data_IF_671384379784
#
_entry.id   IF_671384379784
#
_cell.length_a   1.000
_cell.length_b   1.000
_cell.length_c   1.000
_cell.angle_alpha   90.00
_cell.angle_beta   90.00
_cell.angle_gamma   90.00
#
_symmetry.space_group_name_H-M   'P 1'
#
loop_
_entity.id
_entity.type
_entity.pdbx_description
1 polymer ?
#
# COMPACT_ATOMS: atom_id res chain seq x y z
N UNK A 1 26.97 9.95 12.63
CA UNK A 1 27.69 8.91 11.77
C UNK A 1 26.81 9.22 10.51
N UNK A 2 25.49 8.23 10.99
CA UNK A 2 24.52 8.19 9.94
C UNK A 2 24.19 9.25 9.09
N UNK A 3 24.38 10.64 9.10
CA UNK A 3 24.13 11.67 8.26
C UNK A 3 24.41 11.91 7.03
N UNK A 4 25.90 10.73 6.86
CA UNK A 4 26.62 11.10 5.93
C UNK A 4 26.11 9.77 4.56
N UNK A 5 25.72 8.60 5.15
CA UNK A 5 25.70 7.77 4.40
C UNK A 5 24.09 8.17 3.48
N UNK A 6 23.88 8.11 1.82
CA UNK A 6 23.00 8.61 1.27
C UNK A 6 22.80 7.35 0.16
N UNK A 7 21.49 7.10 -0.21
CA UNK A 7 21.14 6.40 -0.92
C UNK A 7 20.82 6.78 -2.44
N UNK A 8 21.54 6.27 -3.83
CA UNK A 8 21.52 6.87 -4.79
C UNK A 8 20.44 5.61 -5.92
N UNK A 9 19.93 6.06 -6.71
CA UNK A 9 19.58 4.70 -8.02
C UNK A 9 20.38 4.92 -8.79
N UNK A 10 20.97 3.64 -8.97
CA UNK A 10 21.73 2.89 -10.30
C UNK A 10 21.29 2.01 -11.08
N UNK A 11 21.43 2.23 -12.35
CA UNK A 11 21.22 1.14 -13.80
C UNK A 11 22.12 0.10 -13.58
N UNK A 12 22.08 -0.56 -13.70
CA UNK A 12 22.89 -1.84 -14.61
C UNK A 12 22.79 -2.57 -15.46
N UNK A 13 23.58 -2.83 -16.44
CA UNK A 13 23.21 -3.42 -17.37
C UNK A 13 24.10 -5.24 -17.81
N UNK A 14 22.60 -5.95 -17.43
CA UNK A 14 23.31 -7.09 -17.39
C UNK A 14 23.67 -7.89 -18.41
N UNK A 15 23.84 -7.46 -19.51
CA UNK A 15 24.73 -8.22 -20.82
C UNK A 15 26.50 -7.57 -20.71
N UNK A 16 26.46 -6.33 -20.52
CA UNK A 16 27.52 -5.58 -20.85
C UNK A 16 28.33 -5.48 -19.57
N UNK A 17 27.63 -5.42 -18.00
CA UNK A 17 28.34 -5.65 -16.94
C UNK A 17 28.42 -4.07 -16.23
N UNK A 18 27.95 -2.91 -17.21
CA UNK A 18 28.04 -1.70 -16.78
C UNK A 18 27.16 -0.84 -15.99
N UNK A 19 27.61 -0.40 -15.27
CA UNK A 19 26.29 0.57 -14.60
C UNK A 19 26.66 2.13 -14.34
N UNK A 20 25.75 2.95 -14.05
CA UNK A 20 25.69 4.46 -13.76
C UNK A 20 24.87 4.62 -13.08
N UNK A 21 25.13 5.65 -12.02
CA UNK A 21 24.34 5.99 -11.14
C UNK A 21 23.32 7.60 -11.94
N UNK A 22 22.21 7.47 -11.45
CA UNK A 22 20.68 7.84 -12.39
C UNK A 22 20.65 9.16 -11.49
N UNK A 23 20.81 9.14 -10.04
CA UNK A 23 20.38 10.07 -8.91
C UNK A 23 21.70 10.88 -8.30
N UNK A 24 22.02 12.35 -8.20
CA UNK A 24 23.07 12.88 -7.13
C UNK A 24 22.59 13.99 -6.10
N UNK A 25 23.00 14.43 -5.41
CA UNK A 25 22.88 15.27 -4.57
C UNK A 25 23.12 15.19 -3.27
N UNK A 26 22.44 15.35 -2.39
CA UNK A 26 22.33 15.08 -0.65
C UNK A 26 21.92 15.12 0.13
N UNK A 27 20.62 14.45 -0.47
CA UNK A 27 19.44 13.87 -0.04
C UNK A 27 19.49 12.36 -0.26
N UNK A 28 19.09 11.29 0.35
CA UNK A 28 18.49 9.98 0.24
C UNK A 28 17.70 9.99 -1.17
N UNK A 29 17.81 8.75 -2.20
CA UNK A 29 16.78 8.98 -3.21
C UNK A 29 16.18 7.40 -3.15
N UNK A 30 14.85 7.22 -3.44
CA UNK A 30 14.40 5.64 -3.42
C UNK A 30 12.96 5.77 -4.50
N UNK A 31 13.41 4.58 -5.16
CA UNK A 31 12.51 4.25 -5.93
C UNK A 31 11.58 3.82 -5.82
N UNK A 32 10.08 4.57 -6.64
CA UNK A 32 8.73 4.34 -5.81
C UNK A 32 8.17 2.93 -7.34
N UNK A 33 8.46 3.65 -8.54
CA UNK A 33 7.93 2.52 -9.35
C UNK A 33 8.40 2.65 -10.74
N UNK A 34 7.94 1.79 -11.77
CA UNK A 34 8.58 1.88 -13.41
C UNK A 34 7.63 1.67 -13.86
N UNK A 35 7.13 2.68 -14.75
CA UNK A 35 6.15 2.64 -15.40
C UNK A 35 5.71 1.27 -16.71
N UNK A 36 4.79 1.01 -16.80
CA UNK A 36 4.68 -0.21 -17.96
C UNK A 36 5.38 -0.78 -19.05
N UNK A 37 5.76 0.34 -19.90
CA UNK A 37 6.66 0.61 -20.81
C UNK A 37 8.13 0.84 -20.21
N UNK A 38 8.08 0.65 -19.43
CA UNK A 38 10.09 0.44 -19.10
C UNK A 38 10.36 1.84 -19.21
N UNK A 39 9.98 2.87 -19.78
CA UNK A 39 10.24 4.32 -19.98
C UNK A 39 10.46 4.73 -18.98
N UNK A 40 9.72 5.14 -17.64
CA UNK A 40 10.26 6.70 -16.83
C UNK A 40 10.00 5.48 -15.46
N UNK A 41 11.20 6.01 -14.83
CA UNK A 41 10.94 5.88 -13.61
C UNK A 41 10.56 7.28 -12.58
N UNK A 42 9.84 6.34 -11.80
CA UNK A 42 9.34 7.29 -10.46
C UNK A 42 9.93 7.32 -9.30
N UNK A 43 10.79 7.95 -8.42
CA UNK A 43 11.42 8.35 -7.63
C UNK A 43 10.79 9.69 -6.36
N UNK A 44 11.57 9.34 -5.38
CA UNK A 44 11.16 10.18 -4.42
C UNK A 44 12.38 10.59 -3.59
N UNK A 45 12.83 12.30 -3.10
CA UNK A 45 13.39 12.53 -1.64
C UNK A 45 12.42 12.79 -0.84
N UNK A 46 13.39 12.97 0.38
CA UNK A 46 12.85 12.75 1.80
C UNK A 46 13.42 13.96 2.78
N UNK A 47 13.01 15.22 2.51
CA UNK A 47 13.64 16.41 3.44
C UNK A 47 12.92 16.02 5.01
N UNK A 48 13.99 16.30 5.96
CA UNK A 48 13.67 17.02 7.29
C UNK A 48 13.23 18.24 7.89
N UNK A 49 12.07 18.55 8.18
CA UNK A 49 11.50 19.98 8.81
C UNK A 49 11.54 19.14 10.03
N UNK A 50 12.16 19.66 10.82
CA UNK A 50 12.36 19.95 12.30
C UNK A 50 11.23 21.18 13.23
N UNK A 51 10.61 22.02 12.53
CA UNK A 51 9.85 23.08 12.94
C UNK A 51 8.44 23.09 13.06
N UNK A 52 7.87 22.03 12.21
CA UNK A 52 6.64 21.39 11.47
C UNK A 52 5.97 20.29 11.41
N UNK A 53 4.73 19.77 12.28
CA UNK A 53 4.53 18.26 11.67
C UNK A 53 3.92 18.24 10.25
N UNK A 54 3.90 17.15 9.03
CA UNK A 54 4.62 16.07 9.18
C UNK A 54 6.15 16.36 9.75
N UNK A 55 7.45 15.68 10.20
CA UNK A 55 8.86 16.19 9.84
C UNK A 55 9.24 15.71 8.90
N UNK A 56 8.67 15.03 7.70
CA UNK A 56 9.41 14.74 6.43
C UNK A 56 8.35 15.38 5.63
N UNK A 57 9.06 15.61 4.61
CA UNK A 57 8.63 16.28 3.35
C UNK A 57 9.07 15.33 2.08
N UNK A 58 8.35 14.98 1.24
CA UNK A 58 8.59 13.63 0.09
C UNK A 58 8.44 14.90 -1.04
N UNK A 59 9.62 14.96 -1.81
CA UNK A 59 9.13 15.34 -3.40
C UNK A 59 9.38 13.94 -4.51
N UNK A 60 8.64 14.54 -5.52
CA UNK A 60 8.42 12.91 -6.71
C UNK A 60 8.74 13.85 -7.50
N UNK A 61 9.94 12.82 -8.24
CA UNK A 61 10.35 12.77 -9.71
C UNK A 61 9.70 11.98 -10.56
N UNK A 62 9.83 11.99 -11.95
CA UNK A 62 9.37 11.44 -13.00
C UNK A 62 10.79 11.75 -13.87
N UNK A 63 11.63 10.55 -14.18
CA UNK A 63 12.88 10.20 -14.71
C UNK A 63 12.69 9.63 -16.06
N UNK A 64 12.16 10.08 -17.58
CA UNK A 64 12.63 9.91 -18.67
C UNK A 64 13.88 8.83 -18.86
N UNK A 65 14.17 7.55 -18.81
CA UNK A 65 15.69 6.86 -18.96
C UNK A 65 15.88 6.92 -19.94
N UNK A 66 15.51 7.27 -21.29
CA UNK A 66 15.90 7.53 -22.65
C UNK A 66 16.61 8.58 -23.04
N UNK A 67 16.07 9.85 -22.64
CA UNK A 67 16.34 11.38 -22.37
C UNK A 67 17.13 11.84 -21.45
N UNK A 68 17.03 11.00 -20.06
CA UNK A 68 17.45 11.83 -18.98
C UNK A 68 16.70 12.99 -18.35
N UNK A 69 15.59 13.28 -19.30
CA UNK A 69 14.87 14.35 -18.58
C UNK A 69 14.21 13.87 -17.32
N UNK A 70 14.08 14.90 -16.31
CA UNK A 70 13.48 14.79 -14.95
C UNK A 70 11.97 15.91 -15.23
N UNK A 71 11.14 15.23 -14.87
CA UNK A 71 9.61 15.99 -14.65
C UNK A 71 9.45 16.00 -13.39
N UNK A 72 9.28 17.19 -12.48
CA UNK A 72 8.81 16.99 -10.74
C UNK A 72 7.59 17.12 -10.46
N UNK A 73 7.38 16.28 -10.25
CA UNK A 73 5.53 16.21 -9.89
C UNK A 73 5.06 17.07 -9.19
N UNK A 74 5.65 17.07 -7.57
CA UNK A 74 5.45 17.59 -6.61
C UNK A 74 6.77 17.98 -5.74
N UNK A 75 7.11 18.97 -4.96
CA UNK A 75 7.80 19.19 -4.29
C UNK A 75 7.46 19.15 -2.67
N UNK A 76 8.40 19.11 -1.68
CA UNK A 76 8.04 19.48 -0.31
C UNK A 76 6.72 18.64 0.09
N UNK A 77 6.01 17.57 -0.52
CA UNK A 77 4.82 17.02 -0.16
C UNK A 77 4.41 16.90 1.16
N UNK A 78 3.99 17.43 2.45
CA UNK A 78 3.50 16.51 3.85
C UNK A 78 2.83 15.57 3.49
N UNK A 79 2.82 14.34 3.85
CA UNK A 79 1.57 13.53 4.87
C UNK A 79 1.56 12.40 3.67
N UNK A 80 2.63 12.40 2.31
CA UNK A 80 2.23 11.55 1.22
C UNK A 80 3.81 10.34 1.45
N UNK A 81 3.22 9.31 1.13
CA UNK A 81 4.80 8.28 1.25
C UNK A 81 4.98 7.65 0.33
N UNK A 82 3.84 7.45 -0.80
CA UNK A 82 4.86 6.31 -2.02
C UNK A 82 3.54 6.99 -3.11
N UNK A 83 4.38 6.66 -4.04
CA UNK A 83 3.43 6.20 -5.56
C UNK A 83 3.60 5.38 -6.43
N UNK A 84 2.83 5.39 -7.02
CA UNK A 84 2.99 4.00 -8.13
C UNK A 84 2.19 4.67 -9.52
N UNK A 85 2.75 4.40 -10.73
CA UNK A 85 1.96 4.47 -12.04
C UNK A 85 0.72 3.72 -12.12
N UNK A 86 -0.64 4.30 -12.65
CA UNK A 86 -1.55 3.42 -13.51
C UNK A 86 -1.15 2.81 -14.53
N UNK A 87 -1.98 1.47 -14.80
CA UNK A 87 -1.47 0.81 -15.71
C UNK A 87 -1.07 1.46 -17.55
N UNK A 88 -2.20 2.74 -17.56
CA UNK A 88 -1.94 3.26 -18.75
C UNK A 88 -0.93 4.93 -18.60
N UNK A 89 -0.42 5.03 -17.44
CA UNK A 89 0.52 5.47 -17.23
C UNK A 89 0.19 7.06 -17.29
N UNK A 90 -1.56 7.55 -16.83
CA UNK A 90 -1.33 8.56 -17.07
C UNK A 90 -1.91 9.16 -15.78
N UNK A 91 -2.16 8.60 -14.07
CA UNK A 91 -2.60 8.74 -12.88
C UNK A 91 -1.73 7.98 -12.04
N UNK A 92 -0.71 8.84 -11.06
CA UNK A 92 -0.52 7.59 -10.04
C UNK A 92 -1.48 7.36 -9.22
N UNK A 93 -1.05 6.19 -8.75
CA UNK A 93 -2.17 5.98 -7.60
C UNK A 93 -0.59 6.52 -6.02
N UNK A 94 -1.41 7.07 -5.80
CA UNK A 94 -0.37 7.67 -3.99
C UNK A 94 -1.15 7.56 -3.15
N UNK A 95 -0.14 6.73 -2.18
CA UNK A 95 -0.61 6.56 -0.71
C UNK A 95 -0.31 7.57 0.52
N UNK A 96 -0.93 8.15 1.35
CA UNK A 96 -0.19 9.38 2.23
C UNK A 96 -1.65 8.69 3.59
N UNK A 97 -1.44 10.20 3.95
CA UNK A 97 -2.45 10.30 5.21
C UNK A 97 -3.46 10.93 4.70
N UNK A 98 -4.74 11.47 5.22
CA UNK A 98 -5.82 12.65 4.84
C UNK A 98 -5.53 13.76 4.61
N UNK A 99 -4.36 13.63 5.49
CA UNK A 99 -3.72 15.55 5.49
C UNK A 99 -3.32 15.67 4.34
N UNK A 100 -3.28 14.53 3.24
CA UNK A 100 -1.81 14.91 2.48
C UNK A 100 -2.95 16.11 1.30
N UNK A 101 -2.18 16.62 0.49
CA UNK A 101 -2.97 17.29 -0.24
C UNK A 101 -3.99 18.66 0.19
N UNK A 102 -3.23 19.29 0.92
CA UNK A 102 -3.77 19.86 1.39
C UNK A 102 -5.78 19.74 2.41
N UNK A 103 -4.99 18.54 2.71
CA UNK A 103 -6.41 17.63 3.72
C UNK A 103 -8.14 17.50 3.19
N UNK A 104 -7.38 16.92 1.69
CA UNK A 104 -8.99 16.72 0.80
C UNK A 104 -8.83 15.30 1.05
N UNK A 105 -8.23 14.13 1.63
CA UNK A 105 -8.99 12.73 2.36
C UNK A 105 -9.55 13.16 3.76
N UNK A 106 -9.61 14.59 4.56
CA UNK A 106 -10.16 14.44 5.62
C UNK A 106 -11.62 13.92 5.52
N UNK A 107 -11.67 13.26 6.58
CA UNK A 107 -13.06 13.19 6.69
C UNK A 107 -13.50 12.63 8.41
N UNK A 108 -13.54 13.94 8.83
CA UNK A 108 -14.29 14.45 10.52
C UNK A 108 -14.99 15.86 10.71
N UNK A 109 -15.29 15.78 11.47
CA UNK A 109 -16.33 16.45 11.94
C UNK A 109 -15.53 17.89 12.18
N UNK A 110 -15.96 19.45 12.36
CA UNK A 110 -15.45 20.36 12.43
C UNK A 110 -14.74 20.71 13.86
N UNK A 111 -13.68 21.21 14.17
CA UNK A 111 -12.89 21.30 15.32
C UNK A 111 -12.31 19.46 16.15
N UNK A 112 -12.62 18.47 15.44
CA UNK A 112 -11.97 17.47 15.41
C UNK A 112 -10.18 17.82 14.78
N UNK A 113 -9.47 17.17 15.55
CA UNK A 113 -7.99 16.64 15.41
C UNK A 113 -8.18 15.78 14.21
N UNK A 114 -7.08 15.73 13.13
CA UNK A 114 -6.77 14.75 11.96
C UNK A 114 -6.18 13.76 12.71
N UNK A 115 -6.26 12.28 12.14
CA UNK A 115 -5.65 11.18 12.51
C UNK A 115 -3.97 11.37 11.27
N UNK A 116 -3.30 11.72 11.66
CA UNK A 116 -2.21 12.21 10.78
C UNK A 116 -1.88 10.65 10.02
N UNK A 117 -1.73 9.45 10.85
CA UNK A 117 -1.22 8.03 10.74
C UNK A 117 -2.47 7.29 9.87
N UNK A 118 -3.26 7.32 10.03
CA UNK A 118 -4.53 6.62 9.10
C UNK A 118 -3.71 6.69 7.69
N UNK A 119 -3.30 5.12 7.05
CA UNK A 119 -3.05 5.80 5.45
C UNK A 119 -4.36 6.10 4.80
N UNK A 120 -4.60 6.66 3.60
CA UNK A 120 -5.49 6.59 2.61
C UNK A 120 -4.57 6.64 0.97
N UNK A 121 -5.62 6.53 0.20
CA UNK A 121 -5.58 6.54 -1.25
C UNK A 121 -5.59 7.52 -2.01
N UNK A 122 -5.19 8.35 -3.06
CA UNK A 122 -5.59 9.25 -3.64
C UNK A 122 -4.89 8.95 -5.29
N UNK A 123 -5.71 9.43 -6.20
CA UNK A 123 -5.11 9.50 -7.61
C UNK A 123 -5.37 10.77 -7.82
N UNK A 124 -3.57 11.00 -8.52
CA UNK A 124 -3.07 11.99 -8.63
C UNK A 124 -2.81 12.12 -10.60
N UNK A 125 -4.02 13.17 -10.96
CA UNK A 125 -3.66 13.03 -12.96
C UNK A 125 -2.43 14.01 -13.37
N UNK A 126 -1.77 13.34 -13.79
CA UNK A 126 -0.30 13.70 -14.45
C UNK A 126 -0.25 14.66 -15.63
N UNK A 127 -1.69 15.18 -15.99
CA UNK A 127 -1.96 16.31 -16.84
C UNK A 127 -1.92 17.78 -16.38
N UNK A 128 -3.16 16.87 -15.15
CA UNK A 128 -4.08 18.04 -14.69
C UNK A 128 -3.10 18.88 -13.26
N UNK A 129 -2.35 18.02 -12.94
CA UNK A 129 -1.31 18.25 -11.53
C UNK A 129 -2.27 18.14 -10.38
N UNK A 130 -3.57 17.01 -10.15
CA UNK A 130 -4.55 17.22 -9.16
C UNK A 130 -4.44 16.07 -8.70
N UNK A 131 -4.90 16.01 -7.45
CA UNK A 131 -5.43 14.65 -6.41
C UNK A 131 -6.60 14.79 -6.22
N UNK A 132 -6.92 13.55 -6.38
CA UNK A 132 -8.53 13.63 -5.81
C UNK A 132 -8.48 11.96 -4.85
N UNK A 133 -9.13 11.80 -3.71
CA UNK A 133 -8.85 10.91 -2.71
C UNK A 133 -10.26 10.10 -3.62
N UNK A 134 -9.53 8.75 -2.98
CA UNK A 134 -9.99 7.27 -3.62
C UNK A 134 -10.54 6.96 -2.55
N UNK A 135 -9.99 6.97 -0.88
CA UNK A 135 -9.98 6.12 0.11
C UNK A 135 -11.16 7.23 1.15
N UNK A 136 -11.11 8.18 0.88
CA UNK A 136 -11.71 9.01 2.22
C UNK A 136 -13.14 8.57 2.75
N UNK A 137 -13.84 7.73 2.53
CA UNK A 137 -15.35 7.27 3.18
C UNK A 137 -14.64 5.69 3.97
N UNK A 138 -13.64 5.43 3.36
CA UNK A 138 -13.37 3.92 3.79
C UNK A 138 -12.98 4.13 5.14
N UNK A 139 -13.50 3.59 6.42
CA UNK A 139 -12.70 3.58 7.45
C UNK A 139 -11.44 2.83 7.90
N UNK A 140 -11.02 1.77 7.29
CA UNK A 140 -10.11 0.61 7.06
C UNK A 140 -8.66 1.11 7.00
N UNK A 141 -7.96 1.33 7.62
CA UNK A 141 -6.02 1.90 7.42
C UNK A 141 -5.42 1.34 6.44
N UNK A 142 -5.19 1.88 5.39
CA UNK A 142 -4.93 1.39 4.48
C UNK A 142 -3.13 1.29 4.44
N UNK A 143 -2.57 -0.05 4.24
CA UNK A 143 -1.04 -0.54 4.73
C UNK A 143 -0.83 -0.50 3.57
N UNK A 144 -0.89 -0.90 2.55
CA UNK A 144 -0.68 -1.26 1.11
C UNK A 144 -1.28 -1.26 0.02
N UNK A 145 -1.33 -0.83 -1.53
CA UNK A 145 -1.35 -0.90 -2.63
C UNK A 145 -1.22 -0.96 -3.75
N UNK A 146 -1.43 -1.98 -4.60
CA UNK A 146 -1.12 -2.36 -5.53
C UNK A 146 -1.95 -2.03 -7.04
N UNK A 147 -2.11 -1.27 -8.08
CA UNK A 147 -2.71 -1.04 -9.25
C UNK A 147 -2.79 -2.19 -10.17
N UNK A 148 -3.26 -3.42 -10.42
CA UNK A 148 -3.21 -4.28 -10.97
C UNK A 148 -3.20 -4.13 -12.63
N UNK A 149 -2.16 -4.48 -13.10
CA UNK A 149 -1.84 -4.06 -14.71
C UNK A 149 -3.30 -5.56 -15.60
N UNK A 150 -3.33 -6.77 -14.57
CA UNK A 150 -4.21 -7.58 -15.42
C UNK A 150 -5.62 -6.96 -15.59
N UNK A 151 -5.96 -6.56 -14.81
CA UNK A 151 -7.54 -6.31 -14.66
C UNK A 151 -7.91 -4.95 -14.16
N UNK A 152 -7.40 -3.63 -14.13
CA UNK A 152 -7.23 -2.57 -14.06
C UNK A 152 -8.19 -2.21 -12.49
N UNK A 153 -7.89 -2.64 -11.23
CA UNK A 153 -8.43 -2.97 -10.13
C UNK A 153 -7.43 -2.85 -9.34
N UNK A 154 -7.63 -1.88 -8.64
CA UNK A 154 -6.26 -1.32 -7.10
C UNK A 154 -7.05 -2.85 -5.89
N UNK A 155 -5.74 -3.23 -5.85
CA UNK A 155 -5.72 -4.34 -4.53
C UNK A 155 -5.18 -3.86 -3.43
N UNK A 156 -6.09 -3.66 -2.58
CA UNK A 156 -5.41 -2.68 -0.92
C UNK A 156 -5.82 -3.73 0.24
N UNK A 157 -3.98 -3.57 1.36
CA UNK A 157 -4.00 -4.66 2.29
C UNK A 157 -4.44 -3.31 3.23
N UNK A 158 -5.21 -3.76 4.28
CA UNK A 158 -6.06 -2.94 5.51
C UNK A 158 -6.17 -3.33 6.82
N UNK A 159 -5.68 -2.61 7.59
CA UNK A 159 -5.92 -2.67 9.14
C UNK A 159 -7.40 -2.59 9.05
N UNK A 160 -7.94 -3.33 9.40
CA UNK A 160 -9.85 -3.69 9.81
C UNK A 160 -10.35 -3.96 11.10
N UNK A 161 -10.35 -3.16 12.01
CA UNK A 161 -10.63 -3.75 13.11
C UNK A 161 -9.15 -4.71 13.71
N UNK A 162 -10.07 -5.24 13.75
CA UNK A 162 -8.69 -6.43 14.71
C UNK A 162 -8.14 -7.60 13.69
N UNK A 163 -8.58 -7.66 12.12
CA UNK A 163 -8.35 -8.02 10.79
C UNK A 163 -6.96 -7.31 10.21
N UNK A 164 -6.51 -7.70 9.38
CA UNK A 164 -5.95 -7.44 7.99
C UNK A 164 -6.15 -8.29 7.03
N UNK A 165 -7.08 -7.26 6.25
CA UNK A 165 -7.84 -7.48 5.45
C UNK A 165 -7.47 -7.55 3.22
N UNK A 166 -7.37 -8.08 2.62
CA UNK A 166 -7.39 -7.30 1.29
C UNK A 166 -8.49 -6.80 0.89
N UNK A 167 -8.79 -5.86 0.32
CA UNK A 167 -10.31 -5.12 -0.53
C UNK A 167 -9.38 -5.06 -1.78
N UNK A 168 -10.74 -4.79 -2.88
CA UNK A 168 -10.45 -4.22 -4.55
C UNK A 168 -11.32 -2.73 -4.64
N UNK A 169 -10.60 -1.82 -5.24
CA UNK A 169 -10.87 -0.57 -5.24
C UNK A 169 -11.13 -0.56 -6.81
N UNK A 170 -12.44 0.24 -7.36
CA UNK A 170 -12.40 0.05 -8.80
C UNK A 170 -12.35 1.78 -9.03
N UNK A 171 -11.28 2.06 -9.53
CA UNK A 171 -10.77 3.23 -9.46
C UNK A 171 -11.03 4.51 -10.34
N UNK A 172 -12.04 3.76 -11.26
CA UNK A 172 -13.01 4.81 -12.06
C UNK A 172 -14.27 5.59 -11.26
N UNK A 173 -15.29 4.64 -10.28
CA UNK A 173 -16.03 5.24 -9.20
C UNK A 173 -15.97 4.74 -7.75
N UNK A 174 -14.33 4.66 -7.35
CA UNK A 174 -14.42 4.28 -6.02
C UNK A 174 -15.11 3.02 -5.12
N UNK A 175 -15.70 2.09 -5.99
CA UNK A 175 -16.53 1.36 -5.01
C UNK A 175 -15.37 0.30 -4.35
N UNK A 176 -15.26 0.02 -3.28
CA UNK A 176 -14.26 -0.44 -2.59
C UNK A 176 -15.52 -2.27 -2.44
N UNK A 177 -15.04 -3.60 -2.58
CA UNK A 177 -15.62 -4.76 -2.51
C UNK A 177 -14.05 -5.25 -1.37
N UNK A 178 -14.47 -5.90 0.12
CA UNK A 178 -13.46 -7.17 0.66
C UNK A 178 -13.21 -8.36 -1.02
N UNK A 179 -11.78 -9.08 -0.34
CA UNK A 179 -11.43 -9.85 -1.24
C UNK A 179 -11.64 -11.56 0.05
N UNK A 180 -12.54 -12.21 -0.62
CA UNK A 180 -12.48 -13.45 0.66
C UNK A 180 -11.05 -14.29 0.47
N UNK A 181 -11.01 -13.63 1.59
CA UNK A 181 -9.58 -14.58 1.77
C UNK A 181 -9.62 -15.05 3.28
N UNK A 182 -8.84 -16.53 3.53
CA UNK A 182 -9.08 -17.56 4.15
C UNK A 182 -8.59 -17.36 5.91
N UNK A 183 -7.92 -16.15 5.79
CA UNK A 183 -7.23 -16.24 7.00
C UNK A 183 -7.62 -14.43 7.82
N UNK A 184 -7.41 -14.28 8.89
CA UNK A 184 -8.01 -13.43 9.48
C UNK A 184 -6.74 -12.28 9.76
N UNK A 185 -5.35 -12.61 9.62
CA UNK A 185 -4.10 -11.32 9.11
C UNK A 185 -3.15 -11.92 8.19
N UNK A 186 -3.77 -10.76 6.81
CA UNK A 186 -2.90 -11.06 5.76
C UNK A 186 -1.78 -10.33 6.04
N UNK A 187 -0.25 -10.96 6.09
CA UNK A 187 0.94 -10.54 5.88
C UNK A 187 1.21 -10.08 5.09
N UNK A 188 0.94 -10.66 3.72
CA UNK A 188 1.35 -9.89 2.60
C UNK A 188 0.60 -10.17 1.12
N UNK A 189 0.91 -9.34 0.39
CA UNK A 189 0.06 -10.27 -1.44
C UNK A 189 0.64 -9.58 -2.29
N UNK A 190 0.80 -10.61 -3.38
CA UNK A 190 1.04 -10.05 -4.69
C UNK A 190 0.22 -10.54 -5.53
N UNK A 191 0.32 -10.00 -6.74
CA UNK A 191 -0.46 -9.99 -7.77
C UNK A 191 0.36 -10.11 -9.40
N UNK A 192 0.19 -11.14 -10.41
CA UNK A 192 0.03 -11.80 -11.18
C UNK A 192 0.03 -10.37 -12.22
N UNK A 193 1.01 -9.56 -13.09
CA UNK A 193 0.69 -8.92 -14.09
C UNK A 193 0.09 -9.32 -15.40
N UNK A 194 -0.20 -10.81 -15.74
CA UNK A 194 -0.65 -11.51 -16.94
C UNK A 194 -1.41 -12.48 -16.69
N UNK A 195 -1.77 -12.89 -15.39
CA UNK A 195 -2.66 -13.68 -14.83
C UNK A 195 -3.56 -13.43 -14.18
N UNK A 196 -4.89 -13.80 -13.98
CA UNK A 196 -5.89 -13.45 -12.96
C UNK A 196 -5.38 -14.35 -11.23
N UNK A 197 -4.60 -14.30 -10.64
CA UNK A 197 -4.02 -14.84 -9.79
C UNK A 197 -3.61 -13.66 -8.91
N UNK A 198 -3.81 -13.77 -7.59
CA UNK A 198 -3.28 -12.81 -5.85
C UNK A 198 -2.82 -13.90 -5.18
N UNK A 199 -1.23 -14.25 -4.89
CA UNK A 199 -0.87 -14.86 -3.91
C UNK A 199 -1.23 -14.45 -2.55
N UNK A 200 -1.70 -14.24 -1.74
CA UNK A 200 -1.07 -13.98 -0.22
C UNK A 200 -0.80 -15.04 0.92
N UNK A 201 -0.10 -14.76 1.59
CA UNK A 201 -0.13 -15.24 3.12
C UNK A 201 -0.25 -14.58 4.13
N UNK A 202 -1.08 -15.32 5.00
CA UNK A 202 -1.14 -14.55 6.59
C UNK A 202 -1.56 -15.88 7.43
N UNK A 203 -2.21 -15.86 8.66
CA UNK A 203 -2.57 -17.17 9.96
C UNK A 203 -3.68 -16.04 10.65
N UNK A 204 -4.44 -17.58 11.08
CA UNK A 204 -5.57 -17.03 12.10
C UNK A 204 -4.98 -17.68 13.46
N UNK A 205 -5.95 -17.11 14.08
CA UNK A 205 -5.55 -17.38 15.70
C UNK A 205 -4.98 -18.77 16.03
N UNK A 206 -5.77 -19.61 15.48
CA UNK A 206 -5.50 -21.00 15.42
C UNK A 206 -4.84 -21.79 14.56
N UNK A 207 -3.87 -21.28 13.25
CA UNK A 207 -2.95 -21.55 12.60
C UNK A 207 -1.97 -20.92 12.60
N UNK A 208 -0.70 -20.78 12.17
CA UNK A 208 0.29 -20.45 11.79
C UNK A 208 0.35 -20.28 10.12
N UNK A 209 1.29 -19.22 9.75
CA UNK A 209 1.20 -18.87 8.05
C UNK A 209 1.20 -19.76 7.65
N UNK A 210 0.21 -19.55 6.65
CA UNK A 210 -0.36 -20.36 4.98
C UNK A 210 -0.42 -19.48 3.75
N UNK A 211 0.37 -19.87 2.87
CA UNK A 211 -0.20 -19.52 1.23
C UNK A 211 -0.93 -20.05 0.57
N UNK A 212 -1.39 -18.82 0.11
CA UNK A 212 -2.75 -19.08 -1.11
C UNK A 212 -2.55 -18.46 -2.20
N UNK A 213 -3.37 -19.24 -3.00
CA UNK A 213 -3.71 -18.97 -4.70
C UNK A 213 -5.14 -18.27 -4.26
N UNK A 214 -5.37 -17.20 -4.47
CA UNK A 214 -6.67 -17.09 -4.82
C UNK A 214 -6.93 -16.50 -6.12
N UNK A 215 -7.88 -17.17 -7.16
CA UNK A 215 -8.50 -16.99 -8.55
C UNK A 215 -9.38 -15.21 -8.32
N UNK A 216 -8.93 -14.13 -9.04
CA UNK A 216 -9.52 -13.15 -9.30
C UNK A 216 -10.89 -13.51 -9.94
N UNK A 217 -11.09 -14.42 -10.73
CA UNK A 217 -12.38 -14.78 -11.73
C UNK A 217 -13.11 -15.47 -11.15
N UNK A 218 -12.52 -16.27 -10.87
CA UNK A 218 -13.63 -17.15 -10.11
C UNK A 218 -14.06 -17.18 -8.54
N UNK A 219 -13.37 -16.61 -7.75
CA UNK A 219 -13.39 -15.75 -6.41
C UNK A 219 -13.03 -17.05 -5.74
N UNK A 220 -12.10 -17.72 -5.81
CA UNK A 220 -11.89 -18.97 -4.91
C UNK A 220 -10.53 -19.23 -4.49
N UNK A 221 -10.40 -19.04 -2.95
CA UNK A 221 -8.90 -19.76 -2.41
C UNK A 221 -8.65 -21.22 -2.71
N UNK A 222 -7.00 -21.40 -2.95
CA UNK A 222 -6.45 -22.47 -3.40
C UNK A 222 -5.31 -22.49 -1.92
N UNK A 223 -5.53 -23.22 -0.76
CA UNK A 223 -4.04 -23.54 -0.27
C UNK A 223 -3.24 -24.03 -1.19
N UNK A 224 -2.04 -23.49 -1.40
CA UNK A 224 -0.41 -23.56 -1.69
C UNK A 224 0.51 -24.37 -0.61
N UNK A 225 0.49 -23.89 0.17
CA UNK A 225 1.48 -24.15 1.20
C UNK A 225 1.46 -23.87 3.23
N UNK A 226 0.71 -25.03 3.78
CA UNK A 226 1.26 -24.71 5.23
C UNK A 226 2.64 -25.09 6.22
N UNK A 227 2.64 -23.39 6.38
CA UNK A 227 4.26 -23.95 6.89
C UNK A 227 4.64 -24.96 8.76
N UNK A 228 3.40 -24.76 9.03
CA UNK A 228 3.06 -25.68 10.61
C UNK A 228 3.04 -26.74 10.39
N UNK A 229 2.43 -27.37 8.80
CA UNK A 229 1.41 -28.04 8.63
C UNK A 229 2.07 -29.70 9.82
N UNK A 230 3.44 -29.61 9.01
CA UNK A 230 4.04 -31.27 10.14
C UNK A 230 4.47 -30.97 11.59
N UNK A 231 4.39 -29.56 11.64
CA UNK A 231 4.87 -29.33 13.05
C UNK A 231 3.58 -29.36 13.96
N UNK A 232 2.60 -29.21 13.83
CA UNK A 232 0.90 -29.04 14.74
C UNK A 232 -0.25 -30.10 14.14
N UNK A 233 0.41 -31.44 13.26
CA UNK A 233 0.00 -32.27 12.77
C UNK A 233 -1.32 -33.01 13.84
N UNK A 234 -0.16 -33.23 14.95
CA UNK A 234 -0.78 -33.93 15.90
C UNK A 234 -1.55 -33.05 17.40
N UNK A 235 -1.58 -31.41 17.32
CA UNK A 235 -1.71 -30.60 18.34
C UNK A 235 -3.33 -30.04 17.72
N UNK A 236 -4.03 -30.71 18.54
CA UNK A 236 -5.40 -29.79 18.96
C UNK A 236 -4.94 -28.09 19.08
N UNK A 237 -5.50 -27.12 17.84
CA UNK A 237 -5.07 -26.06 18.82
C UNK A 237 -6.80 -25.79 18.72
N UNK A 238 -7.20 -24.72 19.89
CA UNK A 238 -8.03 -23.97 20.53
C UNK A 238 -9.41 -23.54 19.19
N UNK A 239 -9.91 -23.53 19.53
CA UNK A 239 -11.10 -22.60 18.74
C UNK A 239 -11.20 -20.98 19.34
N UNK A 240 -11.57 -19.86 18.19
CA UNK A 240 -11.23 -18.45 18.67
C UNK A 240 -12.71 -18.30 18.02
N UNK A 241 -13.17 -16.89 18.81
CA UNK A 241 -14.52 -16.68 18.66
C UNK A 241 -15.00 -15.05 18.67
N UNK A 242 -15.67 -14.18 17.88
CA UNK A 242 -15.65 -13.24 18.04
C UNK A 242 -16.57 -12.41 19.29
N UNK A 243 -16.37 -11.49 19.85
CA UNK A 243 -17.07 -11.18 21.13
C UNK A 243 -17.30 -9.59 20.76
N UNK A 244 -18.12 -9.29 20.55
CA UNK A 244 -18.65 -7.80 20.53
C UNK A 244 -19.64 -7.50 21.36
N UNK A 245 -19.14 -6.26 22.20
CA UNK A 245 -20.07 -5.79 23.29
C UNK A 245 -20.46 -4.49 23.34
N UNK A 246 -21.65 -3.56 24.16
CA UNK A 246 -21.95 -2.12 24.11
C UNK A 246 -21.19 -1.79 25.55
N UNK A 247 -20.47 -0.96 25.57
CA UNK A 247 -19.52 0.21 26.81
C UNK A 247 -20.60 1.03 26.91
N UNK A 248 -20.86 1.29 28.39
CA UNK A 248 -21.75 2.23 29.27
C UNK A 248 -22.07 3.41 28.39
N UNK A 249 -21.18 4.51 27.25
CA UNK A 249 -21.84 5.05 26.60
C UNK A 249 -22.28 4.36 25.39
N UNK A 250 -22.61 3.33 24.79
CA UNK A 250 -22.92 2.86 23.95
C UNK A 250 -22.32 2.41 22.61
N UNK A 251 -21.22 2.92 22.96
CA UNK A 251 -19.32 2.39 21.35
C UNK A 251 -19.64 0.88 21.59
N UNK A 252 -19.50 0.09 20.92
CA UNK A 252 -19.21 -1.20 20.31
C UNK A 252 -17.73 -1.33 21.02
N UNK A 253 -17.20 -1.98 21.34
CA UNK A 253 -16.19 -2.96 21.80
C UNK A 253 -16.13 -4.09 21.24
N UNK A 254 -14.78 -4.52 20.52
CA UNK A 254 -14.69 -5.49 19.95
C UNK A 254 -13.69 -6.77 20.24
N UNK A 255 -13.87 -7.79 20.27
CA UNK A 255 -13.35 -8.65 21.43
C UNK A 255 -13.12 -10.46 20.44
N UNK A 256 -12.08 -10.87 21.01
CA UNK A 256 -12.13 -12.26 20.67
C UNK A 256 -11.99 -12.80 22.03
N UNK A 257 -12.10 -14.30 22.35
CA UNK A 257 -12.60 -15.64 23.10
C UNK A 257 -12.19 -16.36 23.12
N UNK A 258 -11.09 -17.20 23.48
CA UNK A 258 -10.20 -18.15 22.98
C UNK A 258 -10.62 -19.60 23.62
N UNK A 259 -11.15 -20.72 23.02
CA UNK A 259 -11.62 -22.05 23.88
C UNK A 259 -10.18 -22.59 23.45
N UNK A 260 -9.92 -23.88 24.55
CA UNK A 260 -9.42 -24.88 24.58
C UNK A 260 -9.47 -26.19 23.94
#
# INVERSE_FOLDING_TARGET
>A
PGFRDRSFIWRYDLKTGLYEQLTFGHTDTYINDISADSRYLLFSTSDRVYTSLPHSRNSLYKLDLQTMAIDTIWEKAPYVNQAAFSPDGKQLLVAGAGDAFDGIGRNIKQGQISNSYDGQLFLYDLASRKASPLTKDFNPNVIDAVWNRFNGQIYILCEDEDYQRIYTCDPANGKIKQVAASEDIIMSYALADNAPVLFYYGQSASNANRLYAYDLKGGKNRLVYDLSQDKLKDIALGEVHDWNFKSDDGTTIQGRYYLP
#
